data_IF_033920052428
#
_entry.id   IF_033920052428
#
_cell.length_a   1.000
_cell.length_b   1.000
_cell.length_c   1.000
_cell.angle_alpha   90.00
_cell.angle_beta   90.00
_cell.angle_gamma   90.00
#
_symmetry.space_group_name_H-M   'P 1'
#
loop_
_entity.id
_entity.type
_entity.pdbx_description
1 polymer ?
#
# COMPACT_ATOMS: atom_id res chain seq x y z
N UNK A 1 2.91 -8.70 -68.88
CA UNK A 1 3.87 -8.58 -68.12
C UNK A 1 4.79 -7.69 -68.42
N UNK A 2 4.81 -6.40 -67.61
CA UNK A 2 5.94 -5.65 -67.33
C UNK A 2 6.73 -5.61 -66.10
N UNK A 3 7.78 -5.68 -66.27
CA UNK A 3 8.93 -6.00 -65.23
C UNK A 3 8.77 -4.72 -63.77
N UNK A 4 8.99 -5.28 -62.99
CA UNK A 4 9.25 -4.16 -61.39
C UNK A 4 10.67 -3.69 -61.30
N UNK A 5 10.59 -2.40 -60.89
CA UNK A 5 12.03 -2.01 -60.54
C UNK A 5 11.51 -1.01 -59.28
N UNK A 6 12.03 -1.10 -58.31
CA UNK A 6 11.97 -0.39 -56.43
C UNK A 6 12.37 1.03 -56.59
N UNK A 7 11.48 1.56 -55.48
CA UNK A 7 11.75 3.21 -55.47
C UNK A 7 12.98 3.11 -54.01
N UNK A 8 13.82 3.27 -54.41
CA UNK A 8 14.41 3.86 -52.70
C UNK A 8 13.93 4.63 -51.68
N UNK A 9 14.50 4.30 -50.30
CA UNK A 9 14.65 4.74 -48.83
C UNK A 9 15.33 6.11 -49.25
N UNK A 10 14.32 7.45 -48.41
CA UNK A 10 14.72 8.51 -48.05
C UNK A 10 15.97 8.42 -46.79
N UNK A 11 16.94 8.71 -46.87
CA UNK A 11 17.87 8.56 -45.90
C UNK A 11 17.94 10.55 -45.38
N UNK A 12 17.94 10.67 -43.71
CA UNK A 12 18.52 11.84 -42.84
C UNK A 12 19.40 12.53 -43.03
N UNK A 13 19.84 13.91 -43.72
CA UNK A 13 20.87 14.63 -42.82
C UNK A 13 20.72 16.31 -43.48
N UNK A 14 21.04 17.16 -42.75
CA UNK A 14 21.48 18.65 -43.14
C UNK A 14 20.37 20.06 -43.28
N UNK A 15 20.53 20.41 -41.47
CA UNK A 15 20.89 22.16 -41.49
C UNK A 15 21.51 22.49 -40.26
N UNK A 16 22.34 22.54 -40.08
CA UNK A 16 22.98 23.44 -39.00
C UNK A 16 24.07 24.45 -39.89
N UNK A 17 23.93 25.68 -39.07
CA UNK A 17 25.21 26.94 -39.16
C UNK A 17 23.93 28.21 -39.93
N UNK A 18 23.54 29.21 -38.89
CA UNK A 18 24.05 30.17 -38.72
C UNK A 18 23.72 31.23 -38.15
N UNK A 19 24.34 31.56 -37.02
CA UNK A 19 24.07 33.30 -36.53
C UNK A 19 24.48 33.42 -35.60
N UNK A 20 26.06 33.93 -35.57
CA UNK A 20 26.81 34.84 -34.73
C UNK A 20 26.67 36.13 -34.67
N UNK A 21 26.79 36.46 -33.25
CA UNK A 21 27.19 37.69 -32.74
C UNK A 21 26.22 39.00 -32.30
N UNK A 22 26.13 39.39 -31.47
CA UNK A 22 26.43 40.44 -30.40
C UNK A 22 26.33 40.27 -28.98
N UNK A 23 27.52 40.80 -28.37
CA UNK A 23 26.58 41.29 -26.81
C UNK A 23 27.99 40.65 -25.65
N UNK A 24 28.60 41.22 -25.36
CA UNK A 24 29.45 41.06 -24.30
C UNK A 24 29.05 41.66 -22.82
N UNK A 25 28.57 40.89 -21.96
CA UNK A 25 28.25 40.93 -20.68
C UNK A 25 29.24 40.51 -19.78
N UNK A 26 29.65 41.21 -18.42
CA UNK A 26 30.45 40.27 -17.64
C UNK A 26 29.61 38.94 -17.03
N UNK A 27 30.96 37.93 -16.49
CA UNK A 27 30.02 36.59 -16.05
C UNK A 27 29.93 37.17 -14.15
N UNK A 28 28.49 37.03 -14.14
CA UNK A 28 27.79 37.16 -12.45
C UNK A 28 28.13 35.49 -12.25
N UNK A 29 28.72 35.71 -11.00
CA UNK A 29 29.39 34.39 -10.47
C UNK A 29 27.66 34.41 -9.99
N UNK A 30 26.98 33.31 -10.30
CA UNK A 30 25.99 32.82 -9.59
C UNK A 30 26.56 32.25 -8.38
N UNK A 31 26.69 32.28 -7.17
CA UNK A 31 27.06 31.74 -6.26
C UNK A 31 25.47 30.69 -5.88
N UNK A 32 25.71 29.80 -6.23
CA UNK A 32 24.18 29.06 -5.47
C UNK A 32 24.13 28.88 -4.55
N UNK A 33 23.05 29.33 -3.51
CA UNK A 33 23.15 29.41 -2.18
C UNK A 33 22.73 27.99 -1.88
N UNK A 34 23.37 27.20 -0.96
CA UNK A 34 22.89 26.42 -0.11
C UNK A 34 21.82 25.82 0.01
N UNK A 35 21.23 25.08 0.12
CA UNK A 35 19.42 24.50 -0.36
C UNK A 35 19.27 24.75 1.50
N UNK A 36 18.19 25.24 2.09
CA UNK A 36 18.00 25.64 2.98
C UNK A 36 17.94 24.31 4.00
N UNK A 37 18.73 24.30 5.41
CA UNK A 37 18.57 22.60 5.60
C UNK A 37 17.22 21.92 6.21
N UNK A 38 17.11 20.84 5.93
CA UNK A 38 15.87 20.35 6.10
C UNK A 38 14.77 20.74 7.31
N UNK A 39 13.73 21.03 7.33
CA UNK A 39 13.28 21.26 8.43
C UNK A 39 13.08 20.29 9.46
N UNK A 40 13.27 20.41 10.89
CA UNK A 40 13.86 19.56 12.16
C UNK A 40 11.90 18.31 11.50
N UNK A 41 12.68 17.12 11.89
CA UNK A 41 11.32 16.43 12.02
C UNK A 41 10.72 16.67 13.02
N UNK A 42 8.64 16.42 12.52
CA UNK A 42 8.01 16.95 13.41
C UNK A 42 8.11 16.59 14.73
N UNK A 43 7.99 16.51 16.22
CA UNK A 43 7.95 16.21 17.11
C UNK A 43 7.01 14.79 17.25
N UNK A 44 7.72 14.05 17.90
CA UNK A 44 6.70 12.59 18.00
C UNK A 44 5.86 12.79 18.94
N UNK A 45 4.24 12.35 18.17
CA UNK A 45 3.29 12.19 19.05
C UNK A 45 3.60 11.85 20.80
N UNK A 46 2.66 12.55 21.63
CA UNK A 46 3.38 12.02 22.56
C UNK A 46 2.96 10.80 23.17
N UNK A 47 3.53 9.95 24.10
CA UNK A 47 3.51 8.49 24.33
C UNK A 47 1.36 8.57 24.91
N UNK A 48 1.18 7.57 24.59
CA UNK A 48 -0.02 7.08 24.73
C UNK A 48 -0.36 6.36 25.79
N UNK A 49 -0.44 6.95 26.79
CA UNK A 49 -0.31 6.72 28.53
C UNK A 49 -1.70 5.71 29.45
N UNK A 50 -2.52 6.08 28.07
CA UNK A 50 -4.01 5.08 28.96
C UNK A 50 -4.04 3.75 27.77
N UNK A 51 -3.46 3.73 27.12
CA UNK A 51 -3.08 2.03 25.78
C UNK A 51 -3.52 0.87 27.40
N UNK A 52 -4.92 0.14 26.84
CA UNK A 52 -5.27 -1.05 27.31
C UNK A 52 -3.80 -1.74 26.53
N UNK A 53 -2.84 -2.62 27.97
CA UNK A 53 -1.72 -3.60 27.05
C UNK A 53 -2.50 -4.84 26.58
N UNK A 54 -1.77 -5.54 25.66
CA UNK A 54 -1.36 -6.76 25.49
C UNK A 54 -2.54 -7.36 24.64
N UNK A 55 -3.39 -6.62 23.93
CA UNK A 55 -4.20 -7.13 22.33
C UNK A 55 -3.53 -6.89 21.31
N UNK A 56 -3.09 -7.63 20.15
CA UNK A 56 -2.55 -7.43 18.92
C UNK A 56 -3.13 -6.22 18.23
N UNK A 57 -2.50 -5.70 17.34
CA UNK A 57 -3.44 -4.66 16.40
C UNK A 57 -2.91 -5.06 15.17
N UNK A 58 -3.45 -5.51 14.03
CA UNK A 58 -3.60 -5.16 12.80
C UNK A 58 -4.05 -3.90 12.29
N UNK A 59 -3.59 -3.50 11.18
CA UNK A 59 -4.03 -1.70 10.39
C UNK A 59 -3.81 -2.22 9.30
N UNK A 60 -4.71 -2.23 8.26
CA UNK A 60 -5.12 -2.26 7.15
C UNK A 60 -4.65 -0.74 6.19
N UNK A 61 -4.17 -0.85 5.13
CA UNK A 61 -4.42 0.78 4.48
C UNK A 61 -4.90 0.01 3.35
N UNK A 62 -6.11 0.40 2.55
CA UNK A 62 -6.53 0.36 1.89
C UNK A 62 -6.53 1.61 0.58
N UNK A 63 -5.60 1.54 -0.58
CA UNK A 63 -5.72 2.18 -1.60
C UNK A 63 -7.20 2.16 -2.72
N UNK A 64 -7.84 3.00 -2.52
CA UNK A 64 -9.42 2.36 -3.22
C UNK A 64 -8.68 2.69 -4.84
N UNK A 65 -9.61 1.85 -5.15
CA UNK A 65 -9.69 1.94 -7.45
C UNK A 65 -9.91 2.52 -7.45
N UNK A 66 -9.14 3.76 -8.59
CA UNK A 66 -9.19 4.79 -9.10
C UNK A 66 -8.80 4.68 -10.79
N UNK A 67 -9.82 4.93 -12.04
CA UNK A 67 -9.61 4.51 -13.14
C UNK A 67 -8.94 6.12 -13.52
N UNK A 68 -9.41 7.11 -12.62
CA UNK A 68 -8.83 8.68 -13.29
C UNK A 68 -7.44 8.71 -12.50
N UNK A 69 -6.91 8.37 -12.03
CA UNK A 69 -5.91 8.81 -10.66
C UNK A 69 -4.82 7.95 -10.93
N UNK A 70 -5.08 6.44 -11.13
CA UNK A 70 -4.06 5.41 -10.94
C UNK A 70 -3.84 5.04 -12.34
N UNK A 71 -2.27 4.42 -12.75
CA UNK A 71 -1.69 3.86 -13.98
C UNK A 71 -2.51 2.34 -14.31
N UNK A 72 -3.66 1.79 -13.33
CA UNK A 72 -4.63 0.49 -14.07
C UNK A 72 -5.06 0.54 -15.57
N UNK A 73 -5.38 -0.79 -15.60
CA UNK A 73 -6.59 -1.08 -16.24
C UNK A 73 -7.30 -1.04 -16.16
N UNK A 74 -8.35 0.16 -16.61
CA UNK A 74 -9.73 0.32 -16.36
C UNK A 74 -10.61 -0.52 -16.23
N UNK A 75 -11.18 -0.64 -14.88
CA UNK A 75 -12.28 -1.23 -14.38
C UNK A 75 -13.80 -0.65 -14.55
N UNK A 76 -14.69 -1.22 -14.50
CA UNK A 76 -16.14 -0.21 -14.89
C UNK A 76 -16.23 0.62 -14.10
N UNK A 77 -16.80 2.00 -14.42
CA UNK A 77 -16.48 3.00 -13.79
C UNK A 77 -17.18 2.86 -12.12
N UNK A 78 -18.32 2.33 -11.77
CA UNK A 78 -19.05 2.15 -10.67
C UNK A 78 -18.17 1.46 -9.56
N UNK A 79 -16.75 0.92 -9.95
CA UNK A 79 -15.91 -0.30 -8.97
C UNK A 79 -14.66 0.56 -8.73
N UNK A 80 -14.78 1.39 -10.09
CA UNK A 80 -13.14 2.54 -10.16
C UNK A 80 -13.05 3.62 -9.69
N UNK A 81 -14.50 4.25 -8.92
CA UNK A 81 -14.02 5.92 -8.41
C UNK A 81 -13.12 5.61 -7.00
N UNK A 82 -12.62 5.90 -6.85
CA UNK A 82 -11.46 6.46 -5.94
C UNK A 82 -12.19 7.41 -4.74
N UNK A 83 -13.01 7.99 -5.02
CA UNK A 83 -13.95 8.83 -4.19
C UNK A 83 -15.28 7.84 -3.84
N UNK A 84 -15.32 7.43 -4.62
CA UNK A 84 -16.68 6.20 -3.84
C UNK A 84 -16.50 4.96 -3.18
N UNK A 85 -16.14 4.90 -1.60
CA UNK A 85 -15.93 3.69 -0.70
C UNK A 85 -16.76 2.83 -0.90
N UNK A 86 -18.50 3.41 -0.97
CA UNK A 86 -19.65 2.23 -0.79
C UNK A 86 -19.72 1.22 -2.14
N UNK A 87 -19.33 1.41 -3.37
CA UNK A 87 -19.01 0.70 -4.48
C UNK A 87 -17.42 0.53 -4.88
N UNK A 88 -16.38 0.77 -4.06
CA UNK A 88 -15.21 0.79 -4.97
C UNK A 88 -14.52 -0.31 -5.02
N UNK A 89 -13.92 -1.36 -5.72
CA UNK A 89 -12.72 -2.67 -5.59
C UNK A 89 -13.02 -2.96 -5.02
N UNK A 90 -12.14 -2.17 -4.16
CA UNK A 90 -11.21 -2.84 -2.91
C UNK A 90 -12.04 -2.78 -1.49
N UNK A 91 -12.97 -2.04 -1.57
CA UNK A 91 -13.46 -1.71 -0.19
C UNK A 91 -15.06 -2.22 -0.07
N UNK A 92 -15.68 -1.63 -1.01
CA UNK A 92 -17.25 -2.03 -0.70
C UNK A 92 -18.11 -2.71 -1.48
N UNK A 93 -17.06 -3.38 -2.80
CA UNK A 93 -17.22 -4.60 -3.61
C UNK A 93 -17.26 -5.64 -2.79
N UNK A 94 -18.16 -6.85 -3.42
CA UNK A 94 -18.55 -8.33 -2.88
C UNK A 94 -16.97 -8.57 -2.04
N UNK A 95 -16.00 -8.23 -3.26
CA UNK A 95 -14.42 -8.87 -2.29
C UNK A 95 -13.81 -7.82 -1.42
N UNK A 96 -13.89 -6.30 -1.60
CA UNK A 96 -13.66 -5.52 -1.13
C UNK A 96 -13.38 -5.84 0.51
N UNK A 97 -12.49 -5.09 1.14
CA UNK A 97 -12.09 -5.21 2.32
C UNK A 97 -13.53 -4.93 3.54
N UNK A 98 -14.17 -3.93 3.32
CA UNK A 98 -15.23 -3.74 3.66
C UNK A 98 -16.54 -4.93 4.14
N UNK A 99 -16.44 -5.39 3.34
CA UNK A 99 -17.50 -5.93 2.86
C UNK A 99 -17.30 -7.89 3.41
N UNK A 100 -16.22 -7.89 2.88
CA UNK A 100 -15.76 -9.47 3.27
C UNK A 100 -15.71 -9.51 4.18
N UNK A 101 -14.57 -7.95 5.40
CA UNK A 101 -14.54 -8.64 6.83
C UNK A 101 -15.80 -8.53 7.60
N UNK A 102 -16.79 -7.38 7.47
CA UNK A 102 -18.18 -7.76 7.71
C UNK A 102 -19.01 -8.88 7.72
N UNK A 103 -18.98 -9.84 6.91
CA UNK A 103 -19.70 -10.88 6.53
C UNK A 103 -18.98 -11.74 7.47
N UNK A 104 -17.48 -11.76 7.74
CA UNK A 104 -16.82 -12.47 8.18
C UNK A 104 -17.45 -13.03 9.68
N UNK A 105 -16.70 -14.26 9.74
CA UNK A 105 -17.81 -14.66 11.45
C UNK A 105 -16.73 -14.27 12.72
N UNK A 106 -15.44 -14.53 12.16
CA UNK A 106 -14.37 -14.21 13.28
C UNK A 106 -14.32 -13.05 13.37
N UNK A 107 -14.53 -11.95 12.86
CA UNK A 107 -14.53 -10.90 13.16
C UNK A 107 -15.80 -9.81 13.61
N UNK A 108 -15.91 -9.11 14.25
CA UNK A 108 -17.23 -8.31 15.13
C UNK A 108 -16.45 -6.80 14.66
N UNK A 109 -17.54 -5.96 14.04
CA UNK A 109 -17.31 -4.40 13.69
C UNK A 109 -17.84 -3.85 14.98
N UNK A 110 -17.00 -3.09 15.93
CA UNK A 110 -16.64 -2.06 16.69
C UNK A 110 -17.41 -0.66 16.27
N UNK A 111 -16.83 -0.46 15.00
CA UNK A 111 -17.24 1.34 14.55
C UNK A 111 -17.12 1.15 13.08
N UNK A 112 -17.66 2.25 12.47
CA UNK A 112 -17.29 2.80 10.72
C UNK A 112 -17.63 4.34 11.31
N UNK A 113 -16.32 5.04 10.99
CA UNK A 113 -15.90 6.57 10.97
C UNK A 113 -15.54 7.13 9.88
N UNK A 114 -16.55 8.06 9.57
CA UNK A 114 -16.03 8.62 8.01
C UNK A 114 -14.75 9.45 8.75
N UNK A 115 -14.08 10.01 7.43
CA UNK A 115 -13.05 10.69 6.99
C UNK A 115 -12.28 10.93 8.52
N UNK A 116 -11.90 9.96 8.77
CA UNK A 116 -10.97 9.90 10.57
C UNK A 116 -9.78 11.06 10.60
N UNK A 117 -9.03 10.66 8.93
CA UNK A 117 -7.78 12.10 9.16
C UNK A 117 -7.88 11.91 7.31
N UNK A 118 -7.13 13.00 7.02
CA UNK A 118 -6.96 13.37 5.78
C UNK A 118 -6.53 12.89 4.41
N UNK A 119 -7.59 12.48 3.42
CA UNK A 119 -7.72 11.44 2.83
C UNK A 119 -7.71 9.89 3.02
N UNK A 120 -8.08 9.38 4.40
CA UNK A 120 -9.11 8.55 4.71
C UNK A 120 -10.54 8.55 4.75
N UNK A 121 -11.22 8.31 3.69
CA UNK A 121 -12.57 8.25 3.63
C UNK A 121 -13.54 7.63 4.22
N UNK A 122 -12.62 6.49 5.03
CA UNK A 122 -13.77 5.56 5.62
C UNK A 122 -12.85 4.89 6.53
N UNK A 123 -13.05 4.88 8.06
CA UNK A 123 -12.23 3.52 8.95
C UNK A 123 -13.27 2.79 9.55
N UNK A 124 -12.85 1.39 9.51
CA UNK A 124 -13.44 0.16 10.24
C UNK A 124 -12.79 -0.18 11.45
N UNK A 125 -13.13 -0.33 12.59
CA UNK A 125 -12.60 -0.92 13.51
C UNK A 125 -13.28 -2.30 13.93
N UNK A 126 -12.46 -3.31 13.73
CA UNK A 126 -13.07 -4.34 14.15
C UNK A 126 -11.90 -5.27 15.33
N UNK A 127 -13.24 -6.51 15.67
CA UNK A 127 -12.66 -6.96 17.14
C UNK A 127 -13.15 -8.48 16.69
N UNK A 128 -11.67 -9.61 16.52
CA UNK A 128 -11.73 -10.23 16.85
C UNK A 128 -12.61 -11.20 17.82
N UNK A 129 -13.62 -12.42 17.49
CA UNK A 129 -14.63 -12.75 17.98
C UNK A 129 -13.89 -13.59 19.50
N UNK A 130 -13.32 -14.04 19.18
CA UNK A 130 -12.06 -15.28 19.94
C UNK A 130 -10.94 -14.35 20.41
N UNK A 131 -10.10 -13.88 20.16
CA UNK A 131 -9.33 -13.63 20.22
C UNK A 131 -8.55 -11.95 20.64
N UNK A 132 -7.51 -11.73 21.56
CA UNK A 132 -7.21 -10.25 22.05
C UNK A 132 -7.11 -9.42 20.51
N UNK A 133 -7.34 -9.59 19.83
CA UNK A 133 -6.90 -8.69 18.48
C UNK A 133 -7.98 -7.65 17.84
N UNK A 134 -7.22 -6.57 17.88
CA UNK A 134 -7.87 -5.36 16.75
C UNK A 134 -7.77 -5.39 15.48
N UNK A 135 -8.35 -5.09 14.56
CA UNK A 135 -8.18 -4.79 13.43
C UNK A 135 -8.95 -3.40 12.82
N UNK A 136 -7.95 -2.92 12.25
CA UNK A 136 -8.20 -1.20 12.13
C UNK A 136 -7.90 -1.54 10.07
N UNK A 137 -8.93 -0.87 9.81
CA UNK A 137 -8.73 -0.92 8.46
C UNK A 137 -9.33 0.89 7.65
N UNK A 138 -8.80 1.43 7.06
CA UNK A 138 -8.70 2.67 6.28
C UNK A 138 -8.98 2.71 5.22
N UNK A 139 -10.25 3.40 4.77
CA UNK A 139 -10.16 3.34 2.90
C UNK A 139 -9.34 4.65 2.61
N UNK A 140 -8.63 4.77 2.09
CA UNK A 140 -7.65 6.07 0.92
C UNK A 140 -8.74 6.09 0.00
N UNK A 141 -8.66 7.91 -0.09
CA UNK A 141 -9.00 8.58 -1.32
C UNK A 141 -8.02 7.79 -2.71
N UNK A 142 -8.47 7.19 -3.63
CA UNK A 142 -7.70 6.82 -4.73
C UNK A 142 -7.15 7.60 -5.23
N UNK A 143 -7.41 8.70 -5.40
CA UNK A 143 -6.42 9.72 -5.91
C UNK A 143 -4.85 10.18 -5.16
N UNK A 144 -5.12 9.53 -4.12
CA UNK A 144 -3.96 9.79 -2.61
C UNK A 144 -3.77 8.75 -3.00
N UNK A 145 -2.70 7.48 -3.62
CA UNK A 145 -2.06 6.14 -3.78
C UNK A 145 -0.87 6.40 -2.87
N UNK A 146 0.07 7.47 -3.54
CA UNK A 146 1.40 7.79 -2.97
C UNK A 146 1.39 8.04 -1.48
N UNK A 147 0.43 9.01 -0.62
CA UNK A 147 -0.18 9.08 0.49
C UNK A 147 -0.26 7.64 1.31
N UNK A 148 -1.09 6.78 0.29
CA UNK A 148 -1.40 5.90 1.17
C UNK A 148 -0.22 4.85 1.38
N UNK A 149 0.61 4.51 0.22
CA UNK A 149 2.11 3.34 0.47
C UNK A 149 2.80 4.46 1.12
N UNK A 150 3.13 5.96 1.79
CA UNK A 150 3.94 6.31 2.35
C UNK A 150 3.44 5.90 3.70
N UNK A 151 2.26 6.40 4.12
CA UNK A 151 1.68 6.40 5.33
C UNK A 151 1.67 4.76 6.00
N UNK A 152 1.51 3.71 5.14
CA UNK A 152 1.54 2.26 5.38
C UNK A 152 3.14 1.85 5.83
N UNK A 153 3.81 2.37 4.92
CA UNK A 153 5.37 2.23 4.91
C UNK A 153 5.73 3.02 6.68
N UNK A 154 4.93 4.28 6.62
CA UNK A 154 5.72 4.76 7.66
C UNK A 154 5.72 3.89 8.56
N UNK A 155 3.84 3.46 9.11
CA UNK A 155 3.90 2.65 10.07
C UNK A 155 4.21 1.10 10.18
N UNK A 156 4.85 0.59 8.89
CA UNK A 156 5.52 -0.38 9.02
C UNK A 156 6.95 -0.43 10.13
N UNK A 157 7.84 0.76 9.73
CA UNK A 157 8.60 1.04 10.87
C UNK A 157 8.68 1.31 11.97
N UNK A 158 7.34 1.78 12.47
CA UNK A 158 7.32 1.71 13.90
C UNK A 158 6.42 3.41 14.12
N UNK A 159 6.77 4.31 13.12
CA UNK A 159 6.68 5.63 13.00
C UNK A 159 5.44 6.02 13.02
N UNK A 160 4.78 7.38 12.94
CA UNK A 160 3.65 7.73 13.43
C UNK A 160 2.53 6.70 13.92
N UNK A 161 2.61 6.13 15.27
CA UNK A 161 1.64 5.91 15.63
C UNK A 161 0.65 6.64 15.93
N UNK A 162 -0.75 6.16 15.86
CA UNK A 162 -1.79 6.92 15.90
C UNK A 162 -2.96 6.48 17.30
N UNK A 163 -3.40 7.06 17.77
CA UNK A 163 -4.42 6.96 19.13
C UNK A 163 -5.62 6.37 18.30
N UNK A 164 -6.46 5.20 18.56
CA UNK A 164 -8.07 5.29 18.38
C UNK A 164 -8.54 4.60 19.95
N UNK A 165 -9.68 5.35 19.96
CA UNK A 165 -10.64 5.39 21.18
C UNK A 165 -12.20 4.74 20.76
N UNK A 166 -12.17 3.24 20.92
CA UNK A 166 -13.53 2.98 20.96
C UNK A 166 -14.04 2.13 22.50
N UNK A 167 -15.32 1.97 22.34
CA UNK A 167 -15.65 1.69 23.83
C UNK A 167 -15.20 2.39 25.13
N UNK A 168 -14.51 3.60 24.93
CA UNK A 168 -13.50 3.80 26.35
C UNK A 168 -12.68 3.06 26.29
N UNK A 169 -12.09 2.42 25.35
CA UNK A 169 -10.52 1.80 25.53
C UNK A 169 -9.85 2.19 23.87
N UNK A 170 -8.49 3.29 24.73
CA UNK A 170 -7.37 3.54 24.09
C UNK A 170 -6.01 2.59 23.77
N UNK A 171 -6.08 2.63 22.54
CA UNK A 171 -4.96 1.56 21.35
C UNK A 171 -4.47 2.61 20.53
N UNK A 172 -3.07 1.97 20.34
CA UNK A 172 -2.20 2.63 18.78
C UNK A 172 -2.35 1.82 17.85
N UNK A 173 -2.74 2.27 16.51
CA UNK A 173 -2.72 1.97 15.46
C UNK A 173 -2.08 2.53 14.59
N UNK A 174 -1.46 2.13 13.29
CA UNK A 174 -0.56 2.43 12.34
C UNK A 174 0.97 2.13 13.02
N UNK A 175 2.07 3.10 13.08
CA UNK A 175 3.48 2.76 14.08
C UNK A 175 2.99 2.04 15.14
N UNK A 176 1.60 2.08 16.01
CA UNK A 176 1.38 1.54 17.23
C UNK A 176 1.08 -0.22 17.21
N UNK A 177 0.55 -0.76 15.88
CA UNK A 177 0.05 -1.93 15.42
C UNK A 177 1.22 -2.79 15.19
N UNK A 178 1.12 -4.39 15.22
CA UNK A 178 1.85 -5.37 15.49
C UNK A 178 2.13 -5.33 14.16
N UNK A 179 0.84 -5.78 13.17
CA UNK A 179 1.22 -6.04 11.90
C UNK A 179 0.65 -5.10 10.68
N UNK A 180 0.95 -4.25 9.73
CA UNK A 180 0.93 -3.39 8.64
C UNK A 180 0.34 -4.43 7.44
N UNK A 181 -0.71 -3.83 7.02
CA UNK A 181 -1.15 -4.34 5.64
C UNK A 181 -1.52 -3.23 4.84
N UNK A 182 -0.89 -3.42 3.31
CA UNK A 182 -1.13 -2.67 2.29
C UNK A 182 -2.04 -3.63 1.52
N UNK A 183 -2.98 -3.00 0.55
CA UNK A 183 -4.07 -3.66 -0.16
C UNK A 183 -4.62 -2.61 -1.49
N UNK A 184 -4.28 -3.15 -2.65
CA UNK A 184 -5.02 -2.44 -3.74
C UNK A 184 -3.84 -2.44 -4.43
N UNK A 185 -3.79 -1.30 -5.53
CA UNK A 185 -2.73 -1.11 -6.81
C UNK A 185 -1.51 -0.59 -6.44
N UNK A 186 -0.20 -0.91 -6.58
CA UNK A 186 1.10 -1.07 -6.92
C UNK A 186 0.86 0.43 -7.12
N UNK A 187 1.08 1.30 -6.50
CA UNK A 187 0.99 3.03 -6.87
C UNK A 187 2.72 2.99 -6.86
N UNK A 188 3.45 2.02 -7.15
CA UNK A 188 5.07 2.52 -6.74
C UNK A 188 5.68 1.91 -8.61
N UNK A 189 4.27 1.35 -8.97
CA UNK A 189 4.34 1.01 -10.33
C UNK A 189 4.42 2.63 -11.49
N UNK A 190 3.37 3.95 -10.87
CA UNK A 190 2.70 4.52 -11.20
C UNK A 190 3.98 5.67 -10.76
N UNK A 191 4.59 5.97 -9.89
CA UNK A 191 5.34 6.66 -9.11
C UNK A 191 6.17 6.52 -8.25
N UNK A 192 7.42 7.59 -8.92
CA UNK A 192 8.45 7.46 -7.45
C UNK A 192 8.30 7.60 -6.45
N UNK A 193 8.36 7.01 -4.99
CA UNK A 193 8.26 7.83 -3.48
C UNK A 193 9.41 7.93 -2.93
N UNK A 194 9.46 9.63 -2.88
CA UNK A 194 10.87 9.86 -1.83
C UNK A 194 10.24 9.39 -0.43
N UNK A 195 10.22 8.69 -0.17
CA UNK A 195 9.80 8.24 1.40
C UNK A 195 11.40 8.23 2.29
N UNK A 196 11.58 8.94 3.37
CA UNK A 196 13.27 8.36 4.19
C UNK A 196 12.27 8.04 5.38
N UNK A 197 12.90 6.54 5.86
CA UNK A 197 11.93 5.66 6.95
C UNK A 197 13.12 5.65 8.20
N UNK A 198 13.08 6.09 9.19
CA UNK A 198 13.60 5.73 10.32
C UNK A 198 13.49 4.45 10.87
N UNK A 199 14.49 2.90 10.67
CA UNK A 199 14.35 1.76 11.20
C UNK A 199 13.49 1.41 12.37
N UNK A 200 12.25 0.73 12.62
CA UNK A 200 12.24 0.33 13.89
C UNK A 200 13.38 0.21 14.83
N UNK A 201 13.82 0.81 16.03
CA UNK A 201 14.94 -0.18 16.95
C UNK A 201 14.64 -1.22 17.46
N UNK A 202 12.95 -1.67 17.25
CA UNK A 202 12.55 -3.16 18.46
C UNK A 202 11.95 -4.06 17.59
N UNK A 203 11.66 -5.46 17.90
CA UNK A 203 11.75 -6.36 16.98
C UNK A 203 10.20 -5.80 15.45
N UNK A 204 11.05 -6.41 14.53
CA UNK A 204 10.50 -5.86 13.00
C UNK A 204 8.45 -6.14 13.04
N UNK A 205 8.05 -5.50 12.59
CA UNK A 205 6.76 -5.42 12.52
C UNK A 205 6.44 -6.49 11.38
N UNK A 206 5.37 -7.33 11.62
CA UNK A 206 4.88 -7.81 10.49
C UNK A 206 4.14 -7.22 9.44
N UNK A 207 4.46 -7.40 8.14
CA UNK A 207 4.01 -6.78 6.93
C UNK A 207 3.38 -7.32 5.60
N UNK A 208 1.95 -7.07 5.57
CA UNK A 208 1.37 -8.23 4.31
C UNK A 208 0.99 -6.74 3.16
N UNK A 209 1.51 -6.98 1.84
CA UNK A 209 1.77 -6.50 0.95
C UNK A 209 1.08 -7.29 -0.18
N UNK A 210 -0.40 -6.94 -0.30
CA UNK A 210 -1.16 -7.30 -1.37
C UNK A 210 -1.50 -6.13 -2.30
N UNK A 211 -0.45 -6.15 -3.67
CA UNK A 211 -0.63 -5.45 -4.88
C UNK A 211 0.42 -6.45 -6.02
N UNK A 212 0.42 -5.60 -7.22
CA UNK A 212 0.76 -6.21 -8.41
C UNK A 212 1.95 -5.97 -8.12
N UNK A 213 3.10 -7.75 -8.08
CA UNK A 213 4.62 -7.45 -7.90
C UNK A 213 5.21 -6.92 -6.89
N UNK A 214 4.33 -6.90 -5.80
CA UNK A 214 5.07 -6.26 -4.79
C UNK A 214 6.01 -6.82 -3.64
N UNK A 215 7.02 -7.33 -3.74
CA UNK A 215 7.95 -8.34 -3.69
C UNK A 215 9.11 -7.47 -3.81
N UNK A 216 9.11 -6.87 -5.34
CA UNK A 216 9.98 -6.63 -6.11
C UNK A 216 10.15 -4.50 -5.86
N UNK A 217 9.13 -4.09 -5.68
CA UNK A 217 8.57 -2.65 -5.50
C UNK A 217 8.86 -2.23 -3.66
N UNK A 218 8.06 -3.08 -3.01
CA UNK A 218 8.22 -2.43 -1.37
C UNK A 218 9.68 -3.03 -0.56
N UNK A 219 10.49 -4.17 -1.77
CA UNK A 219 11.55 -4.74 -0.59
C UNK A 219 12.61 -3.81 0.08
N UNK A 220 12.92 -2.59 -0.63
CA UNK A 220 13.85 -2.14 0.01
C UNK A 220 13.19 -0.82 1.22
N UNK A 221 11.89 -0.82 0.74
CA UNK A 221 11.64 0.49 1.70
C UNK A 221 11.52 -0.29 3.09
N UNK A 222 10.66 -1.55 2.97
CA UNK A 222 10.71 -2.35 4.15
C UNK A 222 11.86 -3.12 4.93
N UNK A 223 12.70 -2.94 4.10
CA UNK A 223 13.93 -3.34 4.65
C UNK A 223 14.74 -1.94 5.24
N UNK A 224 14.19 -0.70 5.06
CA UNK A 224 14.41 0.37 5.71
C UNK A 224 13.88 0.86 6.74
N UNK A 225 12.47 0.33 6.37
CA UNK A 225 11.27 0.17 8.08
C UNK A 225 12.37 -1.07 8.97
N UNK A 226 12.34 -1.66 8.91
CA UNK A 226 12.97 -2.84 9.80
C UNK A 226 11.82 -4.09 9.72
N UNK A 227 10.76 -4.09 8.52
CA UNK A 227 9.81 -4.88 8.93
C UNK A 227 10.45 -6.07 7.78
N UNK A 228 9.22 -6.97 8.59
CA UNK A 228 9.17 -8.34 8.41
C UNK A 228 7.99 -8.74 6.98
N UNK A 229 8.40 -9.14 5.88
CA UNK A 229 7.08 -9.54 4.67
C UNK A 229 6.70 -10.30 4.88
N UNK A 230 5.51 -10.66 6.15
CA UNK A 230 4.95 -11.75 6.25
C UNK A 230 3.92 -12.36 4.76
N UNK A 231 3.67 -11.28 4.34
CA UNK A 231 3.08 -11.52 2.89
C UNK A 231 2.98 -11.10 2.02
N UNK A 232 3.18 -11.11 0.46
CA UNK A 232 3.64 -10.36 -0.70
C UNK A 232 3.55 -11.16 -1.84
N UNK A 233 3.53 -10.66 -3.41
CA UNK A 233 3.40 -10.96 -4.65
C UNK A 233 4.57 -11.09 -4.94
N UNK A 234 4.70 -11.91 -6.12
CA UNK A 234 6.25 -11.75 -7.17
C UNK A 234 5.32 -11.61 -8.14
N UNK A 235 4.24 -11.30 -9.01
CA UNK A 235 3.59 -10.73 -10.12
C UNK A 235 2.60 -10.48 -10.00
N UNK A 236 1.64 -10.13 -10.97
CA UNK A 236 0.73 -9.18 -11.25
C UNK A 236 -0.51 -10.05 -10.22
N UNK A 237 -1.19 -9.84 -9.76
CA UNK A 237 -2.23 -10.19 -8.55
C UNK A 237 -3.80 -9.85 -9.06
N UNK A 238 -4.64 -10.10 -8.59
CA UNK A 238 -5.94 -9.61 -7.88
C UNK A 238 -6.29 -9.12 -6.43
N UNK A 239 -5.56 -8.07 -5.60
CA UNK A 239 -5.34 -7.65 -4.62
C UNK A 239 -7.36 -7.50 -3.66
N UNK A 240 -8.10 -8.98 -3.77
CA UNK A 240 -9.10 -8.53 -2.78
C UNK A 240 -8.70 -9.29 -1.54
N UNK A 241 -9.90 -9.06 -0.89
CA UNK A 241 -9.72 -9.04 0.83
C UNK A 241 -10.01 -10.52 1.47
N UNK A 242 -10.12 -11.42 0.73
CA UNK A 242 -9.95 -12.67 0.87
C UNK A 242 -8.81 -13.75 1.35
N UNK A 243 -8.06 -12.83 0.15
CA UNK A 243 -6.61 -13.22 0.63
C UNK A 243 -5.93 -12.97 2.20
N UNK A 244 -5.82 -11.67 2.00
CA UNK A 244 -5.60 -10.50 3.41
C UNK A 244 -6.57 -11.55 4.38
N UNK A 245 -7.79 -11.61 4.42
CA UNK A 245 -8.50 -12.18 5.66
C UNK A 245 -7.87 -13.77 5.88
N UNK A 246 -7.57 -14.55 5.04
CA UNK A 246 -7.00 -15.66 5.21
C UNK A 246 -5.72 -15.82 5.75
N UNK A 247 -5.13 -14.59 5.26
CA UNK A 247 -3.24 -14.29 5.69
C UNK A 247 -3.56 -13.84 7.59
N UNK A 248 -4.56 -12.92 7.84
CA UNK A 248 -5.05 -12.27 8.82
C UNK A 248 -5.09 -13.35 9.79
N UNK A 249 -6.14 -14.77 9.47
CA UNK A 249 -6.33 -15.56 10.14
C UNK A 249 -5.52 -16.45 10.98
N UNK A 250 -4.38 -16.66 10.22
CA UNK A 250 -3.44 -17.41 10.47
C UNK A 250 -2.62 -16.60 11.31
N UNK A 251 -2.10 -15.23 11.38
CA UNK A 251 -1.40 -14.02 12.28
C UNK A 251 -2.31 -14.32 13.35
N UNK A 252 -3.64 -13.91 13.49
CA UNK A 252 -4.55 -14.08 14.93
C UNK A 252 -4.42 -15.92 15.36
N UNK A 253 -3.65 -16.89 14.88
CA UNK A 253 -3.70 -17.93 15.53
C UNK A 253 -2.12 -17.68 15.79
N UNK A 254 -1.57 -17.21 15.57
CA UNK A 254 0.17 -17.24 15.78
C UNK A 254 0.82 -18.73 14.84
N UNK A 255 0.55 -18.73 13.33
CA UNK A 255 0.86 -19.68 13.08
C UNK A 255 1.97 -19.46 12.35
N UNK A 256 2.95 -20.01 11.69
CA UNK A 256 3.90 -20.29 11.23
C UNK A 256 4.06 -19.46 9.99
N UNK A 257 4.78 -18.36 9.27
CA UNK A 257 4.79 -17.71 7.97
C UNK A 257 4.71 -18.60 6.82
N UNK A 258 5.14 -19.97 6.53
CA UNK A 258 4.65 -20.74 5.79
C UNK A 258 3.43 -21.43 5.69
N UNK A 259 2.49 -21.16 6.95
CA UNK A 259 1.37 -21.97 7.34
C UNK A 259 0.06 -20.75 6.54
N UNK A 260 0.62 -19.40 7.00
CA UNK A 260 -0.09 -18.36 6.41
C UNK A 260 -0.45 -18.09 5.11
N UNK A 261 1.07 -18.31 4.87
CA UNK A 261 1.59 -18.17 2.98
C UNK A 261 0.14 -19.41 2.31
N UNK A 262 0.35 -20.46 2.97
CA UNK A 262 -0.53 -21.73 2.38
C UNK A 262 -2.04 -21.31 2.67
N UNK A 263 -2.68 -20.66 3.52
CA UNK A 263 -3.83 -20.24 3.96
C UNK A 263 -4.08 -19.19 2.77
N UNK A 264 -3.19 -18.45 2.90
CA UNK A 264 -3.89 -17.29 1.72
C UNK A 264 -3.77 -17.51 -0.03
N UNK A 265 -2.76 -18.55 -0.27
CA UNK A 265 -2.42 -19.48 -1.40
C UNK A 265 -3.75 -20.02 -1.41
N UNK A 266 -4.65 -21.00 -0.35
CA UNK A 266 -5.59 -21.50 -0.59
C UNK A 266 -7.07 -20.45 -0.99
N UNK A 267 -6.99 -19.48 -0.30
CA UNK A 267 -8.23 -18.53 -0.14
C UNK A 267 -7.91 -17.84 -2.01
N UNK A 268 -6.82 -17.75 -2.16
CA UNK A 268 -6.48 -16.80 -3.66
C UNK A 268 -7.09 -18.18 -4.59
N UNK A 269 -6.72 -19.32 -4.47
CA UNK A 269 -6.73 -20.14 -5.67
C UNK A 269 -8.24 -20.29 -5.80
N UNK A 270 -8.65 -20.72 -4.35
CA UNK A 270 -10.13 -20.85 -4.70
C UNK A 270 -11.09 -19.72 -5.36
N UNK A 271 -10.81 -18.16 -4.69
CA UNK A 271 -11.47 -17.08 -5.67
C UNK A 271 -11.27 -16.62 -7.26
N UNK A 272 -9.87 -16.62 -7.61
CA UNK A 272 -9.57 -17.07 -8.77
C UNK A 272 -9.40 -17.94 -9.70
N UNK A 273 -9.79 -19.10 -9.03
CA UNK A 273 -10.17 -20.30 -9.77
C UNK A 273 -8.74 -20.61 -10.47
N UNK A 274 -7.56 -20.48 -9.83
CA UNK A 274 -6.30 -20.95 -10.09
C UNK A 274 -5.84 -21.86 -9.31
N UNK A 275 -4.72 -23.01 -10.28
CA UNK A 275 -4.32 -24.16 -8.83
C UNK A 275 -3.95 -23.46 -7.53
N UNK A 276 -3.77 -24.08 -6.41
CA UNK A 276 -3.26 -23.31 -5.62
C UNK A 276 -1.07 -23.76 -5.46
N UNK A 277 -0.71 -24.92 -7.01
CA UNK A 277 0.50 -24.33 -6.88
C UNK A 277 0.64 -23.23 -7.88
N UNK A 278 -0.06 -22.28 -8.30
CA UNK A 278 0.27 -21.64 -9.00
C UNK A 278 0.20 -20.18 -8.16
N UNK A 279 -0.88 -20.17 -6.97
CA UNK A 279 -0.77 -19.36 -5.72
C UNK A 279 -0.15 -19.53 -5.00
N UNK A 280 0.38 -20.32 -4.85
CA UNK A 280 1.83 -20.51 -3.88
C UNK A 280 2.94 -19.91 -4.42
N UNK A 281 3.18 -19.81 -5.83
CA UNK A 281 3.90 -19.29 -6.65
C UNK A 281 4.09 -17.54 -6.90
N UNK A 282 3.04 -17.45 -6.42
CA UNK A 282 2.29 -15.96 -6.98
C UNK A 282 2.35 -15.17 -5.30
N UNK A 283 2.41 -15.73 -4.68
CA UNK A 283 2.46 -15.85 -3.10
C UNK A 283 3.88 -15.53 -2.60
N UNK A 284 4.54 -14.69 -1.56
CA UNK A 284 5.55 -15.24 -1.07
C UNK A 284 5.36 -14.80 0.25
N UNK A 285 6.17 -15.23 0.94
CA UNK A 285 6.80 -15.01 2.28
C UNK A 285 8.32 -14.80 2.70
N UNK A 286 8.77 -13.68 3.84
CA UNK A 286 10.20 -13.88 3.88
C UNK A 286 10.93 -13.28 2.64
N UNK A 287 12.11 -12.49 2.24
CA UNK A 287 12.72 -11.61 1.59
C UNK A 287 13.02 -12.60 0.08
#
# INVERSE_FOLDING_TARGET
MPAIRRIPIWNIIGLFIAFAAVGVLLPRLFQRAAPPAPAPDPPSPPPITDEVPGWRKAHVFVALCDNANQGIVPVPAAIGNGQDPAHNLYWGCGSGVKTYFTRSRGWKRLAVVPNPKPHVLERLVFRHVEKPVYLVADAYDGAYIAETMADALTAASGAAPEAVTIEGRRFAVAGGADCIAYIGHNGLMDVSLELALTPNPGAPKDAIILSCASSQYFADYLRAANAEPLLWTTNLMCPEAYTLHDALTGWVNGESPVSIHDRAARAYSTHQRCSVRAAKKLLKTGW
#
